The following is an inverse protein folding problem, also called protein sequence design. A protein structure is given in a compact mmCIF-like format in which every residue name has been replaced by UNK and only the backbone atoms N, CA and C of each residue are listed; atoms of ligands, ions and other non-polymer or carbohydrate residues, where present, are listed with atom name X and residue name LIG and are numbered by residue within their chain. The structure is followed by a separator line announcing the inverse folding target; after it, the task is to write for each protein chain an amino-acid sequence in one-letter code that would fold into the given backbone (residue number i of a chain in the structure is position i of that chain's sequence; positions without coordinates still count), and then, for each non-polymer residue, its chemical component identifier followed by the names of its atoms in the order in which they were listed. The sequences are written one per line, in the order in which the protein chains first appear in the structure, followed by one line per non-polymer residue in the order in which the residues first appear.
data_IF_234468885158
#
_entry.id   IF_234468885158
#
_cell.length_a   1.000
_cell.length_b   1.000
_cell.length_c   1.000
_cell.angle_alpha   90.00
_cell.angle_beta   90.00
_cell.angle_gamma   90.00
#
_symmetry.space_group_name_H-M   'P 1'
#
loop_
_entity.id
_entity.type
_entity.pdbx_description
1 polymer ?
#
# COMPACT_ATOMS: atom_id res chain seq x y z
N UNK A 1 -10.44 0.68 -30.54
CA UNK A 1 -9.58 1.13 -29.02
C UNK A 1 -11.06 1.37 -27.60
N UNK A 2 -11.44 0.01 -27.06
CA UNK A 2 -11.94 -0.10 -26.09
C UNK A 2 -11.63 0.81 -25.03
N UNK A 3 -13.21 1.67 -24.68
CA UNK A 3 -13.24 3.07 -23.78
C UNK A 3 -12.99 1.95 -22.30
N UNK A 4 -11.43 2.47 -21.87
CA UNK A 4 -10.48 2.13 -20.54
C UNK A 4 -11.64 3.15 -19.41
N UNK A 5 -12.62 1.66 -19.02
CA UNK A 5 -13.55 2.17 -17.93
C UNK A 5 -13.08 2.53 -16.84
N UNK A 6 -12.45 4.24 -16.28
CA UNK A 6 -11.89 3.85 -14.97
C UNK A 6 -12.43 3.51 -13.90
N UNK A 7 -11.63 2.84 -12.71
CA UNK A 7 -12.47 2.89 -11.60
C UNK A 7 -12.66 3.41 -10.38
N UNK A 8 -13.54 3.63 -10.02
CA UNK A 8 -14.03 4.70 -9.04
C UNK A 8 -14.31 4.45 -8.12
N UNK A 9 -13.40 4.86 -7.15
CA UNK A 9 -13.30 4.49 -6.06
C UNK A 9 -13.78 5.56 -4.70
N UNK A 10 -14.22 5.81 -3.91
CA UNK A 10 -14.86 6.41 -2.67
C UNK A 10 -13.84 5.63 -1.58
N UNK A 11 -12.82 7.02 -1.01
CA UNK A 11 -12.01 7.17 0.30
C UNK A 11 -12.66 7.70 1.37
N UNK A 12 -11.94 7.04 2.60
CA UNK A 12 -11.83 7.70 3.46
C UNK A 12 -10.82 7.70 4.39
N UNK A 13 -10.34 9.54 4.27
CA UNK A 13 -9.05 9.91 4.50
C UNK A 13 -9.00 10.54 6.00
N UNK A 14 -7.70 10.48 6.45
CA UNK A 14 -7.77 11.29 8.12
C UNK A 14 -7.63 13.16 7.26
N UNK A 15 -8.45 13.88 8.11
CA UNK A 15 -9.06 14.85 7.47
C UNK A 15 -7.62 15.74 7.62
N UNK A 16 -6.42 16.06 8.47
CA UNK A 16 -5.20 16.78 8.62
C UNK A 16 -4.50 16.04 7.24
N UNK A 17 -4.46 15.02 6.79
CA UNK A 17 -3.64 14.43 5.92
C UNK A 17 -4.47 15.05 4.67
N UNK A 18 -6.13 14.68 4.32
CA UNK A 18 -6.84 15.60 3.40
C UNK A 18 -6.21 17.13 2.88
N UNK A 19 -6.05 17.82 4.25
CA UNK A 19 -5.52 19.30 4.27
C UNK A 19 -4.56 19.48 3.74
N UNK A 20 -3.61 18.71 4.26
CA UNK A 20 -2.28 18.99 3.62
C UNK A 20 -1.74 17.98 1.53
N UNK A 21 -2.79 17.55 1.54
CA UNK A 21 -2.74 16.86 0.31
C UNK A 21 -3.54 18.00 -0.43
N UNK A 22 -4.65 18.46 -0.30
CA UNK A 22 -5.62 19.91 -0.41
C UNK A 22 -4.25 21.00 -1.25
N UNK A 23 -3.53 21.38 -0.08
CA UNK A 23 -2.13 22.35 -0.19
C UNK A 23 -1.81 21.86 -1.49
N UNK A 24 -0.96 20.36 -1.41
CA UNK A 24 -0.07 20.29 -2.54
C UNK A 24 -0.78 20.35 -3.78
N UNK A 25 -1.81 19.66 -3.84
CA UNK A 25 -2.23 19.38 -5.27
C UNK A 25 -2.83 20.55 -5.80
N UNK A 26 -3.58 21.64 -5.03
CA UNK A 26 -3.42 22.70 -5.33
C UNK A 26 -3.01 23.70 -5.77
N UNK A 27 -1.19 23.84 -5.22
CA UNK A 27 0.01 24.55 -5.26
C UNK A 27 0.28 23.65 -6.91
N UNK A 28 0.29 22.67 -7.21
CA UNK A 28 0.71 21.76 -8.21
C UNK A 28 -0.54 21.86 -9.69
N UNK A 29 -1.38 22.23 -9.48
CA UNK A 29 -3.05 22.52 -10.10
C UNK A 29 -3.16 21.24 -10.79
N UNK A 30 -3.39 20.40 -9.45
CA UNK A 30 -3.72 18.93 -10.01
C UNK A 30 -5.36 19.00 -8.83
N UNK A 31 -6.10 17.89 -9.34
CA UNK A 31 -7.34 18.16 -8.62
C UNK A 31 -6.84 16.72 -8.03
N UNK A 32 -7.93 16.67 -7.13
CA UNK A 32 -7.67 14.99 -6.05
C UNK A 32 -7.35 13.66 -6.85
N UNK A 33 -8.18 13.42 -8.12
CA UNK A 33 -8.27 12.37 -8.73
C UNK A 33 -6.49 12.21 -9.47
N UNK A 34 -6.33 13.16 -9.91
CA UNK A 34 -4.62 13.04 -10.19
C UNK A 34 -3.70 13.16 -9.30
N UNK A 35 -4.01 13.45 -7.96
CA UNK A 35 -2.96 13.51 -7.15
C UNK A 35 -2.90 11.96 -7.18
N UNK A 36 -3.72 11.28 -6.19
CA UNK A 36 -4.05 10.05 -5.92
C UNK A 36 -3.60 9.46 -6.95
N UNK A 37 -4.03 9.58 -8.10
CA UNK A 37 -3.62 8.59 -9.45
C UNK A 37 -2.44 8.56 -9.35
N UNK A 38 -1.50 9.84 -9.45
CA UNK A 38 0.10 9.61 -9.43
C UNK A 38 0.75 9.05 -7.97
N UNK A 39 0.10 9.27 -6.84
CA UNK A 39 0.51 8.92 -5.95
C UNK A 39 0.31 7.08 -5.63
N UNK A 40 -0.87 6.23 -6.35
CA UNK A 40 -0.75 5.18 -6.51
C UNK A 40 -0.29 4.41 -7.66
N UNK A 41 0.40 4.90 -8.43
CA UNK A 41 1.65 4.93 -9.65
C UNK A 41 3.25 4.88 -8.83
N UNK A 42 3.38 6.13 -8.14
CA UNK A 42 5.11 6.13 -7.59
C UNK A 42 4.81 4.53 -6.68
N UNK A 43 3.48 4.47 -5.49
CA UNK A 43 3.47 3.32 -5.06
C UNK A 43 4.08 1.76 -5.41
N UNK A 44 3.08 1.71 -6.80
CA UNK A 44 3.07 0.77 -7.05
C UNK A 44 4.28 0.61 -8.14
N UNK A 45 4.74 1.68 -8.14
CA UNK A 45 6.91 1.71 -8.55
C UNK A 45 7.52 1.21 -7.05
N UNK A 46 7.45 1.03 -6.29
CA UNK A 46 8.27 1.27 -5.13
C UNK A 46 7.88 -0.74 -4.50
N UNK A 47 6.58 -0.69 -5.43
CA UNK A 47 6.36 -2.36 -4.89
C UNK A 47 6.74 -3.20 -6.32
N UNK A 48 6.46 -2.78 -7.11
CA UNK A 48 6.99 -3.56 -8.90
C UNK A 48 8.27 -4.41 -8.34
N UNK A 49 9.05 -4.32 -7.64
CA UNK A 49 10.52 -5.23 -7.34
C UNK A 49 9.61 -6.83 -6.83
N UNK A 50 8.51 -6.25 -5.78
CA UNK A 50 8.26 -7.63 -5.36
C UNK A 50 7.08 -8.23 -5.65
N UNK A 51 6.64 -7.45 -7.08
CA UNK A 51 5.36 -8.23 -8.14
C UNK A 51 5.80 -10.07 -8.10
N UNK A 52 6.59 -10.49 -8.78
CA UNK A 52 6.94 -11.66 -8.94
C UNK A 52 6.64 -12.36 -7.49
N UNK A 53 6.79 -12.29 -6.19
CA UNK A 53 6.44 -12.90 -4.93
C UNK A 53 4.78 -13.16 -5.16
N UNK A 54 4.24 -12.17 -5.32
CA UNK A 54 2.83 -12.08 -5.74
C UNK A 54 2.06 -13.31 -6.64
N UNK A 55 3.11 -13.16 -7.28
CA UNK A 55 2.67 -14.70 -8.36
C UNK A 55 3.17 -15.73 -8.19
N UNK A 56 3.90 -15.98 -7.31
CA UNK A 56 4.11 -17.37 -6.84
C UNK A 56 3.09 -18.21 -5.94
N UNK A 57 2.75 -16.33 -4.77
CA UNK A 57 1.62 -17.16 -4.07
C UNK A 57 0.39 -17.57 -4.61
N UNK A 58 -0.12 -16.77 -5.77
CA UNK A 58 -1.16 -17.19 -6.71
C UNK A 58 -0.94 -18.23 -7.29
N UNK A 59 -0.07 -19.15 -8.00
CA UNK A 59 0.77 -20.10 -8.46
C UNK A 59 0.53 -21.43 -7.37
N UNK A 60 0.51 -21.16 -5.77
CA UNK A 60 0.79 -22.21 -4.78
C UNK A 60 2.58 -22.46 -4.61
N UNK A 61 3.09 -21.80 -5.19
CA UNK A 61 4.49 -22.10 -4.94
C UNK A 61 5.45 -21.37 -3.81
N UNK A 62 4.98 -20.87 -3.24
CA UNK A 62 5.30 -19.80 -2.24
C UNK A 62 4.43 -19.64 -0.93
N UNK A 63 4.56 -20.03 0.34
CA UNK A 63 3.27 -19.40 1.51
C UNK A 63 3.09 -17.84 1.22
N UNK A 64 1.88 -17.33 1.42
CA UNK A 64 1.73 -16.29 1.36
C UNK A 64 2.41 -15.38 2.92
N UNK A 65 2.63 -16.12 3.81
CA UNK A 65 3.26 -15.52 4.87
C UNK A 65 4.34 -14.68 4.36
N UNK A 66 5.57 -15.67 3.64
CA UNK A 66 6.45 -14.92 3.46
C UNK A 66 7.00 -13.79 2.89
N UNK A 67 5.79 -13.85 1.48
CA UNK A 67 5.42 -12.59 0.59
C UNK A 67 5.11 -11.22 1.63
N UNK A 68 4.33 -11.58 2.57
CA UNK A 68 3.94 -10.92 3.76
C UNK A 68 5.01 -10.03 4.26
N UNK A 69 6.12 -11.05 4.91
CA UNK A 69 6.92 -10.37 5.65
C UNK A 69 8.13 -9.71 4.52
N UNK A 70 8.45 -10.16 3.69
CA UNK A 70 8.81 -9.69 2.35
C UNK A 70 8.74 -8.43 2.33
N UNK A 71 7.34 -7.97 1.75
CA UNK A 71 6.81 -6.63 1.52
C UNK A 71 6.57 -5.39 2.54
N UNK A 72 6.31 -6.32 4.13
CA UNK A 72 6.90 -5.06 5.16
C UNK A 72 8.03 -4.41 5.13
N UNK A 73 9.05 -5.44 4.81
CA UNK A 73 10.46 -5.10 5.50
C UNK A 73 10.89 -3.99 4.52
N UNK A 74 10.39 -4.29 3.16
CA UNK A 74 10.86 -3.67 2.07
C UNK A 74 9.85 -1.86 2.14
N UNK A 75 8.73 -2.16 2.49
CA UNK A 75 8.11 -0.90 2.99
C UNK A 75 8.15 -0.24 4.10
N UNK A 76 8.73 -0.66 4.61
CA UNK A 76 9.48 0.23 6.27
C UNK A 76 10.80 0.51 5.70
N UNK A 77 11.40 0.09 4.49
CA UNK A 77 12.82 0.73 3.96
C UNK A 77 13.31 1.66 3.10
N UNK A 78 11.40 1.23 2.11
CA UNK A 78 11.45 1.89 0.96
C UNK A 78 10.54 3.62 1.41
N UNK A 79 9.36 3.38 2.39
CA UNK A 79 8.80 4.23 2.68
C UNK A 79 9.44 4.89 3.91
N UNK A 80 9.89 4.58 4.67
CA UNK A 80 9.90 4.83 5.78
C UNK A 80 9.34 3.82 7.11
N UNK A 81 10.42 3.83 8.39
CA UNK A 81 10.03 2.96 9.10
C UNK A 81 8.57 3.24 10.09
N UNK A 82 9.00 4.99 10.63
CA UNK A 82 7.96 5.71 11.12
C UNK A 82 6.74 5.84 10.07
N UNK A 83 6.56 5.78 8.77
CA UNK A 83 5.14 6.11 8.35
C UNK A 83 4.19 4.63 8.24
N UNK A 84 5.34 3.40 7.86
CA UNK A 84 4.75 2.09 8.19
C UNK A 84 4.35 1.57 9.11
N UNK A 85 4.85 2.02 10.50
CA UNK A 85 4.26 1.84 11.95
C UNK A 85 2.92 2.63 12.18
N UNK A 86 3.04 4.16 11.84
CA UNK A 86 2.17 5.04 12.37
C UNK A 86 0.55 4.42 11.63
N UNK A 87 0.59 3.61 9.94
CA UNK A 87 -0.53 3.11 9.27
C UNK A 87 -0.81 1.52 9.61
N UNK A 88 0.02 0.94 10.62
CA UNK A 88 0.04 -0.37 11.18
C UNK A 88 0.05 -0.99 9.72
N UNK A 89 0.79 -0.75 8.96
CA UNK A 89 1.22 -1.68 7.85
C UNK A 89 2.39 -3.48 8.71
N UNK A 90 2.12 -2.52 9.72
CA UNK A 90 3.26 -3.65 10.91
C UNK A 90 2.61 -4.33 12.07
N UNK A 91 1.41 -5.01 11.77
CA UNK A 91 1.03 -5.65 12.98
C UNK A 91 1.99 -7.33 13.06
N UNK A 92 2.96 -7.58 13.54
CA UNK A 92 3.20 -9.11 13.93
C UNK A 92 1.40 -9.82 14.67
N UNK A 93 0.20 -10.56 14.34
CA UNK A 93 -0.15 -11.02 14.60
C UNK A 93 -0.19 -11.38 15.80
N UNK A 94 -1.01 -11.39 17.11
CA UNK A 94 -0.35 -11.88 18.37
C UNK A 94 0.18 -13.82 18.77
N UNK A 95 1.32 -14.08 19.03
CA UNK A 95 1.78 -15.48 19.32
C UNK A 95 0.18 -16.61 19.32
N UNK A 96 0.04 -17.12 18.62
CA UNK A 96 -1.42 -18.28 19.24
C UNK A 96 -0.87 -18.84 20.22
N UNK A 97 -1.57 -18.63 21.69
CA UNK A 97 -0.70 -19.38 22.68
C UNK A 97 -1.68 -20.62 22.00
N UNK A 98 -0.58 -21.69 22.26
CA UNK A 98 -1.34 -23.37 22.04
C UNK A 98 -1.51 -23.60 23.51
N UNK A 99 -3.13 -22.77 24.36
CA UNK A 99 -3.16 -24.05 25.12
C UNK A 99 -3.64 -25.08 24.67
N UNK A 100 -3.27 -26.17 25.63
CA UNK A 100 -3.10 -28.00 25.21
C UNK A 100 -4.03 -27.82 26.42
N UNK A 101 -5.59 -28.17 25.94
CA UNK A 101 -6.07 -29.38 27.15
C UNK A 101 -7.32 -29.98 26.62
#
# INVERSE_FOLDING_TARGET
MGKTTKARLNLTIDPDIYRDARRVFTAMDMNMSSFVELSLSQFMETVRPLMPLLDEVERGEREPADVKAAMRIWLAHSVGQELSERHRVVEPGPPQSTTSD
#
